data_IF_711559484707
#
_entry.id   IF_711559484707
#
_cell.length_a   1.000
_cell.length_b   1.000
_cell.length_c   1.000
_cell.angle_alpha   90.00
_cell.angle_beta   90.00
_cell.angle_gamma   90.00
#
_symmetry.space_group_name_H-M   'P 1'
#
loop_
_entity.id
_entity.type
_entity.pdbx_description
1 polymer ?
#
# COMPACT_ATOMS: atom_id res chain seq x y z
N UNK A 1 10.41 10.17 -14.76
CA UNK A 1 9.64 8.82 -14.14
C UNK A 1 8.33 9.15 -14.22
N UNK A 2 8.10 7.88 -15.00
CA UNK A 2 6.44 7.83 -15.02
C UNK A 2 5.84 7.25 -13.96
N UNK A 3 4.96 7.96 -13.11
CA UNK A 3 4.40 7.18 -11.87
C UNK A 3 2.75 7.21 -12.39
N UNK A 4 2.06 6.26 -11.81
CA UNK A 4 0.95 6.05 -11.41
C UNK A 4 -0.17 7.34 -11.40
N UNK A 5 -1.13 7.69 -11.90
CA UNK A 5 -2.24 8.74 -11.69
C UNK A 5 -3.32 8.49 -10.48
N UNK A 6 -2.89 7.27 -9.67
CA UNK A 6 -3.75 6.91 -8.65
C UNK A 6 -2.70 6.69 -7.35
N UNK A 7 -2.98 7.02 -6.07
CA UNK A 7 -2.51 6.24 -5.42
C UNK A 7 -3.39 5.54 -4.28
N UNK A 8 -3.25 4.49 -3.64
CA UNK A 8 -3.89 4.68 -2.17
C UNK A 8 -3.96 5.49 -0.79
N UNK A 9 -4.84 6.23 -0.43
CA UNK A 9 -4.80 6.48 1.15
C UNK A 9 -5.25 6.05 1.94
N UNK A 10 -6.18 4.76 1.71
CA UNK A 10 -6.30 4.66 3.08
C UNK A 10 -5.84 3.18 2.81
N UNK A 11 -5.27 1.94 3.59
CA UNK A 11 -5.21 0.69 3.39
C UNK A 11 -4.63 0.44 5.23
N UNK A 12 -5.21 -0.83 5.26
CA UNK A 12 -4.67 -1.80 6.30
C UNK A 12 -3.75 -2.76 6.14
N UNK A 13 -3.04 -2.99 7.01
CA UNK A 13 -1.53 -4.34 7.09
C UNK A 13 -2.15 -5.02 8.11
N UNK A 14 -1.10 -6.17 8.61
CA UNK A 14 -1.45 -7.57 9.42
C UNK A 14 -1.80 -6.68 10.70
N UNK A 15 -1.16 -5.55 10.88
CA UNK A 15 -1.48 -5.67 12.20
C UNK A 15 -3.08 -4.46 12.76
N UNK A 16 -3.95 -4.12 11.50
CA UNK A 16 -5.38 -3.98 11.90
C UNK A 16 -6.27 -5.90 12.15
N UNK A 17 -6.10 -5.82 13.60
CA UNK A 17 -7.03 -6.63 14.32
C UNK A 17 -8.37 -7.34 13.39
N UNK A 18 -9.16 -6.55 12.91
CA UNK A 18 -10.29 -7.05 12.20
C UNK A 18 -10.42 -7.00 11.03
N UNK A 19 -9.48 -7.08 10.01
CA UNK A 19 -9.34 -6.95 8.87
C UNK A 19 -8.10 -6.90 8.11
N UNK A 20 -7.05 -7.03 8.89
CA UNK A 20 -5.45 -6.79 8.29
C UNK A 20 -5.21 -7.92 8.02
N UNK A 21 -5.02 -8.34 6.36
CA UNK A 21 -4.43 -9.23 5.42
C UNK A 21 -3.04 -9.47 4.90
N UNK A 22 -2.41 -7.45 5.01
CA UNK A 22 -1.90 -7.69 3.89
C UNK A 22 -0.63 -6.85 4.52
N UNK A 23 0.91 -7.84 4.40
CA UNK A 23 1.46 -7.58 4.96
C UNK A 23 2.33 -6.44 4.44
N UNK A 24 3.33 -5.95 5.23
CA UNK A 24 3.81 -4.14 4.64
C UNK A 24 4.94 -4.23 3.62
N UNK A 25 5.95 -5.34 4.12
CA UNK A 25 6.49 -6.00 2.96
C UNK A 25 6.16 -6.13 1.28
N UNK A 26 5.02 -6.78 1.05
CA UNK A 26 4.39 -7.28 0.15
C UNK A 26 3.23 -5.62 -0.13
N UNK A 27 2.73 -4.54 0.80
CA UNK A 27 2.35 -4.00 0.18
C UNK A 27 3.41 -2.97 -0.49
N UNK A 28 4.33 -2.81 0.47
CA UNK A 28 5.30 -1.72 -0.65
C UNK A 28 5.52 -2.33 -2.69
N UNK A 29 6.00 -3.64 -2.05
CA UNK A 29 6.43 -4.52 -2.81
C UNK A 29 5.41 -3.96 -4.71
N UNK A 30 4.30 -4.18 -4.27
CA UNK A 30 3.47 -4.05 -5.21
C UNK A 30 3.09 -2.52 -5.46
N UNK A 31 3.27 -1.34 -4.61
CA UNK A 31 3.10 -0.03 -4.90
C UNK A 31 4.43 0.26 -5.73
N UNK A 32 5.46 -0.52 -5.57
CA UNK A 32 6.77 0.32 -6.47
C UNK A 32 6.24 -0.76 -8.10
N UNK A 33 5.62 -2.44 -7.79
CA UNK A 33 5.25 -2.79 -9.32
C UNK A 33 4.42 -2.25 -10.14
N UNK A 34 3.55 -1.21 -9.17
CA UNK A 34 2.28 -0.38 -10.04
C UNK A 34 2.89 1.63 -9.97
N UNK A 35 4.38 1.17 -10.15
CA UNK A 35 5.06 2.37 -10.00
C UNK A 35 4.28 3.52 -9.32
N UNK A 36 3.66 3.19 -8.42
CA UNK A 36 3.05 4.44 -7.08
C UNK A 36 3.92 5.24 -6.91
N UNK A 37 3.69 6.63 -6.69
CA UNK A 37 4.77 7.62 -5.91
C UNK A 37 4.87 7.40 -4.68
N UNK A 38 3.53 6.97 -3.57
CA UNK A 38 3.63 6.72 -2.38
C UNK A 38 2.40 6.13 -2.19
N UNK A 39 2.03 5.31 -1.08
CA UNK A 39 1.60 4.44 -0.64
C UNK A 39 0.98 5.12 1.01
N UNK A 40 -0.05 4.97 1.51
CA UNK A 40 -0.23 5.52 2.96
C UNK A 40 -1.07 4.30 3.64
N UNK A 41 -0.48 3.95 4.66
CA UNK A 41 -1.44 3.04 5.63
C UNK A 41 -1.99 3.42 6.96
N UNK A 42 -3.10 3.18 7.15
CA UNK A 42 -3.90 3.48 8.11
C UNK A 42 -5.03 2.68 8.95
N UNK A 43 -4.09 1.82 9.63
CA UNK A 43 -4.49 0.72 10.27
C UNK A 43 -5.58 1.44 11.17
#
# INVERSE_FOLDING_TARGET
>A
MWHSNFVHLHTHTEYSLLDGACRINHLVAQAKKHKMPALAITD
#
